data_IF_526729002669
#
_entry.id   IF_526729002669
#
_cell.length_a   1.000
_cell.length_b   1.000
_cell.length_c   1.000
_cell.angle_alpha   90.00
_cell.angle_beta   90.00
_cell.angle_gamma   90.00
#
_symmetry.space_group_name_H-M   'P 1'
#
loop_
_entity.id
_entity.type
_entity.pdbx_description
1 polymer ?
#
# COMPACT_ATOMS: atom_id res chain seq x y z
N UNK A 1 -56.80 -13.62 45.56
CA UNK A 1 -57.19 -14.45 44.37
C UNK A 1 -55.91 -15.14 43.73
N UNK A 2 -55.84 -16.31 43.50
CA UNK A 2 -55.03 -17.12 43.07
C UNK A 2 -54.48 -16.65 41.70
N UNK A 3 -53.41 -16.80 41.29
CA UNK A 3 -52.81 -17.17 39.82
C UNK A 3 -51.49 -18.19 40.23
N UNK A 4 -51.14 -19.04 39.14
CA UNK A 4 -50.54 -20.23 39.25
C UNK A 4 -49.35 -20.49 38.43
N UNK A 5 -47.84 -21.17 38.58
CA UNK A 5 -46.93 -21.31 37.96
C UNK A 5 -46.95 -21.91 36.50
N UNK A 6 -46.32 -21.23 35.56
CA UNK A 6 -46.04 -22.65 34.33
C UNK A 6 -44.63 -21.56 34.03
N UNK A 7 -43.81 -22.97 34.20
CA UNK A 7 -42.24 -22.38 33.20
C UNK A 7 -42.30 -22.40 31.94
N UNK A 8 -40.87 -21.92 31.32
CA UNK A 8 -40.44 -22.27 30.14
C UNK A 8 -38.87 -21.26 30.58
N UNK A 9 -37.89 -22.12 30.82
CA UNK A 9 -36.08 -21.87 30.98
C UNK A 9 -35.33 -21.45 29.75
N UNK A 10 -34.61 -20.37 29.86
CA UNK A 10 -33.19 -20.42 28.81
C UNK A 10 -33.55 -19.47 27.17
N UNK A 11 -32.98 -18.45 27.09
CA UNK A 11 -31.56 -18.37 26.91
C UNK A 11 -31.28 -16.54 26.63
N UNK A 12 -29.97 -16.63 27.73
CA UNK A 12 -29.17 -15.54 27.74
C UNK A 12 -28.43 -14.93 26.74
N UNK A 13 -28.40 -13.86 26.54
CA UNK A 13 -26.90 -12.91 25.64
C UNK A 13 -27.24 -13.31 24.36
N UNK A 14 -27.43 -12.40 23.64
CA UNK A 14 -26.79 -11.09 22.93
C UNK A 14 -27.53 -10.17 22.83
N UNK A 15 -26.70 -9.01 22.62
CA UNK A 15 -27.21 -7.30 22.26
C UNK A 15 -26.50 -6.51 21.23
N UNK A 16 -27.49 -6.82 20.30
CA UNK A 16 -27.39 -5.84 18.81
C UNK A 16 -27.67 -4.50 19.26
N UNK A 17 -26.66 -3.92 18.97
CA UNK A 17 -26.47 -2.11 18.58
C UNK A 17 -26.48 -2.14 17.58
N UNK A 18 -26.97 -1.70 16.33
CA UNK A 18 -26.65 -0.78 15.00
C UNK A 18 -27.89 0.26 15.07
N UNK A 19 -26.54 1.25 14.69
CA UNK A 19 -27.15 2.67 13.97
C UNK A 19 -28.19 3.47 15.09
N UNK A 20 -27.66 4.74 16.00
CA UNK A 20 -28.70 5.48 15.80
C UNK A 20 -27.50 6.89 15.76
N UNK A 21 -28.20 7.33 14.29
CA UNK A 21 -29.38 8.26 13.99
C UNK A 21 -29.92 9.57 15.33
N UNK A 22 -29.72 11.16 14.32
CA UNK A 22 -29.44 12.33 14.36
C UNK A 22 -31.12 12.50 15.21
N UNK A 23 -30.98 13.63 16.25
CA UNK A 23 -32.38 14.16 16.36
C UNK A 23 -31.55 15.82 17.01
N UNK A 24 -31.92 16.58 16.51
CA UNK A 24 -31.91 18.00 17.17
C UNK A 24 -32.78 18.33 18.26
N UNK A 25 -31.67 19.44 19.16
CA UNK A 25 -32.65 19.22 20.34
C UNK A 25 -32.51 21.49 20.27
N UNK A 26 -33.79 21.78 20.22
CA UNK A 26 -34.10 23.19 20.47
C UNK A 26 -33.72 24.28 21.12
N UNK A 27 -32.87 25.42 21.00
CA UNK A 27 -33.29 26.42 21.63
C UNK A 27 -34.30 26.53 22.39
N UNK A 28 -34.09 27.31 24.13
CA UNK A 28 -34.73 27.38 24.90
C UNK A 28 -33.84 28.70 25.13
N UNK A 29 -34.14 29.59 25.21
CA UNK A 29 -33.56 30.86 25.85
C UNK A 29 -34.24 31.15 27.14
N UNK A 30 -33.32 30.88 28.01
CA UNK A 30 -33.78 31.83 29.35
C UNK A 30 -32.78 32.74 30.22
N UNK A 31 -33.09 34.16 30.23
CA UNK A 31 -32.42 35.01 30.66
C UNK A 31 -32.40 34.95 32.09
N UNK A 32 -30.80 35.33 32.62
CA UNK A 32 -30.50 36.33 33.66
C UNK A 32 -29.22 36.42 34.65
N UNK A 33 -28.83 37.51 34.12
CA UNK A 33 -27.58 38.18 35.04
C UNK A 33 -27.57 38.39 36.39
N UNK A 34 -26.92 38.21 37.20
CA UNK A 34 -26.05 39.66 37.33
C UNK A 34 -24.79 39.74 37.44
N UNK A 35 -24.55 41.50 37.93
CA UNK A 35 -23.01 41.64 37.88
C UNK A 35 -22.13 41.62 38.76
N UNK A 36 -21.00 41.53 38.88
CA UNK A 36 -19.83 41.82 39.63
C UNK A 36 -18.79 41.66 38.77
N UNK A 37 -17.88 42.93 38.77
CA UNK A 37 -16.43 42.91 37.97
C UNK A 37 -15.00 43.43 39.18
N UNK A 38 -14.17 43.44 38.83
CA UNK A 38 -12.81 42.78 38.15
C UNK A 38 -11.60 42.79 38.34
N UNK A 39 -10.94 41.39 38.10
CA UNK A 39 -9.57 41.08 38.49
C UNK A 39 -8.86 39.82 37.89
N UNK A 40 -7.37 40.52 37.29
CA UNK A 40 -6.71 38.87 37.06
C UNK A 40 -6.90 38.71 35.39
N UNK A 41 -6.09 39.52 34.56
CA UNK A 41 -5.59 39.12 33.30
C UNK A 41 -4.88 37.48 33.52
N UNK A 42 -5.32 36.82 32.85
CA UNK A 42 -4.66 35.12 32.46
C UNK A 42 -4.36 35.25 31.17
N UNK A 43 -2.68 35.76 30.81
CA UNK A 43 -2.67 35.50 29.16
C UNK A 43 -2.61 34.09 29.18
N UNK A 44 -3.61 33.31 28.32
CA UNK A 44 -4.09 31.95 27.88
C UNK A 44 -3.02 31.83 26.39
N UNK A 45 -1.77 31.52 26.36
CA UNK A 45 -1.21 30.75 25.09
C UNK A 45 -1.87 29.68 24.45
N UNK A 46 -2.11 30.28 23.40
CA UNK A 46 -1.88 29.02 22.02
C UNK A 46 -1.28 28.67 22.08
N UNK A 47 -1.27 27.31 22.76
CA UNK A 47 0.50 26.40 22.21
C UNK A 47 -0.29 25.61 21.11
N UNK A 48 -0.19 25.69 20.40
CA UNK A 48 -0.05 24.48 19.04
C UNK A 48 0.69 23.40 19.36
N UNK A 49 -0.11 22.54 20.16
CA UNK A 49 0.27 21.08 19.72
C UNK A 49 0.65 20.63 18.61
N UNK A 50 1.33 20.71 18.11
CA UNK A 50 2.44 19.39 17.19
C UNK A 50 1.93 18.25 17.67
N UNK A 51 1.17 17.85 16.73
CA UNK A 51 1.17 16.02 16.67
C UNK A 51 2.28 15.53 15.84
N UNK A 52 3.24 15.10 17.14
CA UNK A 52 4.15 14.50 16.66
C UNK A 52 3.54 13.23 15.66
N UNK A 53 3.97 12.67 14.68
CA UNK A 53 3.22 11.62 14.40
C UNK A 53 3.91 10.08 14.37
N UNK A 54 4.76 9.91 15.22
CA UNK A 54 5.18 9.03 15.30
C UNK A 54 4.87 7.90 16.36
N UNK A 55 3.13 8.05 17.09
CA UNK A 55 2.49 7.40 18.07
C UNK A 55 1.68 6.60 17.43
N UNK A 56 1.17 5.99 15.78
CA UNK A 56 0.67 5.30 15.11
C UNK A 56 1.45 4.25 15.11
N UNK A 57 2.98 3.28 15.76
CA UNK A 57 3.26 1.81 15.20
C UNK A 57 3.58 0.96 16.41
N UNK A 58 2.36 0.63 17.39
CA UNK A 58 2.25 -0.29 18.11
C UNK A 58 0.91 -0.84 18.16
N UNK A 59 0.48 -1.75 16.76
CA UNK A 59 -0.68 -2.77 17.01
C UNK A 59 0.02 -3.83 16.72
N UNK A 60 0.12 -5.18 17.69
CA UNK A 60 -0.06 -6.41 18.17
C UNK A 60 0.37 -7.28 17.26
N UNK A 61 1.42 -7.53 17.38
CA UNK A 61 1.95 -8.89 16.08
C UNK A 61 2.09 -10.27 17.44
N UNK A 62 0.48 -10.31 18.22
CA UNK A 62 0.84 -11.59 18.87
C UNK A 62 -0.37 -12.22 19.32
N UNK A 63 -1.26 -11.89 18.01
CA UNK A 63 -2.42 -13.42 18.29
C UNK A 63 -2.72 -14.49 17.21
N UNK A 64 -1.48 -14.24 15.94
CA UNK A 64 -1.93 -14.90 14.96
C UNK A 64 -1.10 -16.47 14.90
N UNK A 65 -0.45 -17.60 16.45
CA UNK A 65 0.19 -18.61 16.07
C UNK A 65 -0.42 -19.40 17.15
N UNK A 66 -1.78 -19.99 17.49
CA UNK A 66 -2.04 -20.98 18.69
C UNK A 66 -2.86 -21.52 17.83
N UNK A 67 -3.04 -22.53 17.36
CA UNK A 67 -4.36 -23.62 17.24
C UNK A 67 -4.47 -24.26 15.85
N UNK A 68 -3.33 -25.85 15.78
CA UNK A 68 -4.15 -26.73 15.22
C UNK A 68 -2.59 -27.80 15.46
N UNK A 69 -2.90 -28.43 17.13
CA UNK A 69 -2.45 -29.84 16.93
C UNK A 69 -3.51 -30.76 15.88
N UNK A 70 -2.70 -31.46 15.13
CA UNK A 70 -3.46 -32.82 14.91
C UNK A 70 -2.86 -34.10 15.18
N UNK A 71 -2.70 -34.68 16.48
CA UNK A 71 -2.48 -36.01 16.98
C UNK A 71 -3.31 -36.79 16.72
N UNK A 72 -3.51 -38.01 15.49
CA UNK A 72 -3.47 -39.24 16.00
C UNK A 72 -3.39 -40.14 14.89
N UNK A 73 -2.90 -42.00 15.40
CA UNK A 73 -2.71 -43.09 14.87
C UNK A 73 -2.62 -42.94 13.52
N UNK A 74 -1.58 -44.06 12.78
CA UNK A 74 -1.06 -45.03 13.61
C UNK A 74 0.06 -45.42 12.40
N UNK A 75 0.89 -46.19 12.58
CA UNK A 75 2.22 -47.05 11.97
C UNK A 75 1.84 -48.06 10.85
N UNK A 76 2.04 -47.92 9.40
CA UNK A 76 1.98 -49.51 8.68
C UNK A 76 3.20 -49.46 8.04
N UNK A 77 4.04 -50.27 8.34
CA UNK A 77 5.30 -50.84 7.58
C UNK A 77 5.23 -51.34 6.53
N UNK A 78 5.98 -51.07 5.20
CA UNK A 78 6.46 -52.17 4.26
C UNK A 78 7.23 -51.65 3.57
N UNK A 79 8.20 -52.86 4.23
CA UNK A 79 9.62 -53.15 3.70
C UNK A 79 9.42 -53.89 2.36
N UNK A 80 10.38 -52.99 1.22
CA UNK A 80 11.15 -54.27 -0.12
C UNK A 80 11.79 -53.30 -1.17
N UNK A 81 12.69 -53.34 -0.95
CA UNK A 81 14.07 -53.53 -2.47
C UNK A 81 13.80 -52.66 -3.40
N UNK A 82 14.63 -51.83 -3.90
CA UNK A 82 15.68 -52.29 -4.55
C UNK A 82 16.57 -50.99 -5.28
N UNK A 83 17.70 -50.44 -4.72
CA UNK A 83 18.99 -50.11 -5.41
C UNK A 83 19.40 -50.57 -6.57
N UNK A 84 19.03 -50.05 -7.59
CA UNK A 84 19.58 -50.32 -8.95
C UNK A 84 20.79 -48.84 -8.86
N UNK A 85 22.10 -49.23 -8.60
CA UNK A 85 23.27 -48.26 -8.98
C UNK A 85 23.06 -48.45 -10.47
N UNK A 86 22.48 -47.37 -11.32
CA UNK A 86 22.98 -47.21 -12.25
C UNK A 86 24.63 -46.15 -12.25
N UNK A 87 25.35 -46.23 -13.36
CA UNK A 87 26.50 -45.57 -13.65
C UNK A 87 26.18 -43.77 -13.53
N UNK A 88 27.35 -42.88 -12.59
CA UNK A 88 26.92 -41.90 -13.13
C UNK A 88 27.87 -41.57 -14.64
N UNK A 89 27.06 -40.60 -15.40
CA UNK A 89 27.65 -40.11 -16.31
C UNK A 89 28.97 -38.96 -16.01
N UNK A 90 29.80 -39.13 -16.79
CA UNK A 90 30.99 -38.12 -16.08
C UNK A 90 30.31 -36.77 -16.34
N UNK A 91 30.77 -35.53 -14.97
CA UNK A 91 30.97 -34.58 -15.32
C UNK A 91 31.11 -33.49 -16.12
N UNK A 92 30.34 -33.83 -17.22
CA UNK A 92 30.49 -32.42 -18.68
C UNK A 92 29.77 -31.79 -17.94
N UNK A 93 30.79 -30.48 -17.78
CA UNK A 93 30.62 -29.58 -17.69
C UNK A 93 29.52 -28.77 -19.04
N UNK A 94 28.04 -29.55 -18.85
CA UNK A 94 26.59 -28.60 -19.78
C UNK A 94 26.75 -27.56 -19.60
N UNK A 95 27.70 -26.21 -20.43
CA UNK A 95 27.65 -25.39 -20.46
C UNK A 95 26.08 -25.17 -21.08
N UNK A 96 25.16 -25.07 -20.57
CA UNK A 96 23.48 -24.53 -20.69
C UNK A 96 23.58 -23.60 -21.71
N UNK A 97 24.17 -22.84 -22.71
CA UNK A 97 23.90 -21.79 -23.31
C UNK A 97 22.43 -21.86 -23.85
N UNK A 98 21.84 -21.79 -22.35
CA UNK A 98 20.69 -20.70 -22.17
C UNK A 98 20.91 -19.58 -23.31
N UNK A 99 20.56 -19.69 -25.23
CA UNK A 99 20.05 -18.90 -25.99
C UNK A 99 18.63 -17.95 -25.37
N UNK A 100 18.89 -17.46 -24.28
CA UNK A 100 18.02 -16.82 -23.56
C UNK A 100 17.85 -15.21 -24.83
N UNK A 101 16.83 -15.68 -26.36
CA UNK A 101 16.61 -14.66 -26.75
C UNK A 101 16.23 -13.66 -26.26
N UNK A 102 16.63 -12.69 -25.98
CA UNK A 102 16.24 -10.99 -25.03
C UNK A 102 14.77 -11.06 -26.12
N UNK A 103 14.14 -10.92 -25.14
CA UNK A 103 12.68 -10.26 -25.88
C UNK A 103 13.31 -9.07 -26.81
N UNK A 104 11.97 -8.43 -27.54
CA UNK A 104 12.15 -7.68 -28.17
C UNK A 104 11.66 -6.53 -27.13
N UNK A 105 11.92 -5.02 -27.22
CA UNK A 105 10.81 -3.87 -26.49
C UNK A 105 9.74 -4.44 -26.25
N UNK A 106 8.92 -4.65 -25.03
CA UNK A 106 7.54 -4.82 -25.55
C UNK A 106 6.84 -3.46 -24.57
N UNK A 107 7.93 -2.66 -24.19
CA UNK A 107 7.09 -1.04 -23.60
C UNK A 107 7.69 0.18 -24.63
N UNK A 108 7.39 1.00 -24.71
CA UNK A 108 7.62 2.09 -25.51
C UNK A 108 7.85 3.69 -24.48
N UNK A 109 8.81 4.14 -24.81
CA UNK A 109 9.15 5.18 -24.13
C UNK A 109 8.24 6.02 -24.23
N UNK A 110 7.87 6.93 -23.29
CA UNK A 110 6.49 8.29 -23.30
C UNK A 110 7.35 9.46 -22.78
N UNK A 111 6.34 10.43 -22.29
CA UNK A 111 6.41 11.60 -21.49
C UNK A 111 5.82 11.13 -20.60
N UNK A 112 6.35 11.97 -19.42
CA UNK A 112 5.86 12.30 -18.09
C UNK A 112 4.08 11.92 -17.76
N UNK A 113 3.78 13.14 -18.44
CA UNK A 113 2.44 13.84 -18.79
C UNK A 113 1.49 12.66 -19.67
N UNK A 114 2.43 11.46 -20.43
CA UNK A 114 0.82 10.91 -20.67
C UNK A 114 1.15 9.40 -19.68
N UNK A 115 2.08 9.07 -19.13
CA UNK A 115 2.62 7.82 -18.37
C UNK A 115 2.03 7.93 -16.87
N UNK A 116 1.92 9.24 -16.23
CA UNK A 116 1.76 9.66 -14.79
C UNK A 116 0.14 9.00 -14.60
N UNK A 117 0.13 8.81 -13.13
CA UNK A 117 -1.04 8.47 -12.93
C UNK A 117 -2.26 9.01 -11.67
N UNK A 118 -1.65 10.41 -11.42
CA UNK A 118 -1.61 11.03 -10.45
C UNK A 118 -3.20 11.98 -10.57
N UNK A 119 -3.79 12.03 -11.75
CA UNK A 119 -5.19 12.79 -12.00
C UNK A 119 -6.29 11.90 -11.78
N UNK A 120 -7.50 12.13 -11.35
CA UNK A 120 -8.70 11.41 -10.73
C UNK A 120 -9.04 11.43 -10.02
N UNK A 121 -9.36 10.11 -9.20
CA UNK A 121 -9.86 9.61 -7.92
C UNK A 121 -8.57 8.66 -7.22
N UNK A 122 -8.32 9.05 -6.13
CA UNK A 122 -7.33 8.27 -5.03
C UNK A 122 -7.91 6.82 -4.75
N UNK A 123 -7.41 5.87 -4.14
CA UNK A 123 -7.99 5.02 -3.94
C UNK A 123 -7.86 3.48 -5.07
N UNK A 124 -7.00 3.86 -6.44
CA UNK A 124 -6.71 2.87 -7.69
C UNK A 124 -5.04 2.85 -8.05
N UNK A 125 -4.67 3.54 -7.24
CA UNK A 125 -2.96 3.74 -7.89
C UNK A 125 -2.18 2.74 -8.33
N UNK A 126 -2.47 1.55 -7.16
CA UNK A 126 -1.37 0.17 -7.75
C UNK A 126 -1.88 -0.35 -8.95
N UNK A 127 -3.48 -0.28 -9.35
CA UNK A 127 -4.09 -1.15 -10.58
C UNK A 127 -3.60 -0.14 -11.81
N UNK A 128 -3.20 0.93 -11.55
CA UNK A 128 -3.29 2.29 -12.83
C UNK A 128 -1.52 1.92 -12.93
N UNK A 129 -0.95 1.90 -11.87
CA UNK A 129 0.62 1.61 -12.00
C UNK A 129 0.82 0.43 -12.98
N UNK A 130 0.41 -0.85 -11.91
CA UNK A 130 0.15 -2.44 -12.55
C UNK A 130 -0.05 -2.46 -14.05
N UNK A 131 -0.80 -1.27 -14.54
CA UNK A 131 -1.49 -1.59 -16.29
C UNK A 131 -0.52 -0.64 -16.90
N UNK A 132 0.48 -0.17 -16.30
CA UNK A 132 1.31 0.52 -17.34
C UNK A 132 2.61 -0.30 -17.89
N UNK A 133 2.46 -1.64 -16.92
CA UNK A 133 3.56 -2.16 -16.84
C UNK A 133 3.35 -4.02 -17.25
N UNK A 134 1.99 -3.96 -17.32
CA UNK A 134 0.68 -5.15 -17.74
C UNK A 134 1.66 -5.91 -19.30
N UNK A 135 2.70 -5.65 -19.87
CA UNK A 135 3.36 -5.86 -21.05
C UNK A 135 4.80 -6.87 -20.64
N UNK A 136 4.89 -6.12 -19.58
CA UNK A 136 6.10 -7.21 -19.27
C UNK A 136 5.96 -8.71 -19.02
N UNK A 137 6.31 -9.83 -19.14
CA UNK A 137 6.35 -11.07 -18.50
C UNK A 137 6.66 -11.23 -16.79
N UNK A 138 6.12 -10.91 -16.17
CA UNK A 138 6.27 -11.45 -14.90
C UNK A 138 6.47 -12.87 -14.45
N UNK A 139 6.32 -13.72 -15.19
CA UNK A 139 6.87 -14.85 -15.04
C UNK A 139 8.52 -15.71 -15.53
N UNK A 140 8.47 -14.76 -16.16
CA UNK A 140 9.58 -14.39 -16.66
C UNK A 140 10.70 -13.01 -16.81
N UNK A 141 11.31 -12.17 -15.81
CA UNK A 141 11.88 -11.19 -15.37
C UNK A 141 13.53 -11.37 -16.36
N UNK A 142 13.79 -12.47 -16.40
CA UNK A 142 15.60 -12.55 -16.42
C UNK A 142 15.39 -12.39 -18.53
N UNK A 143 14.11 -12.49 -19.18
CA UNK A 143 13.77 -12.19 -20.24
C UNK A 143 13.86 -10.51 -20.92
N UNK A 144 13.44 -9.98 -19.82
CA UNK A 144 13.39 -8.61 -19.96
C UNK A 144 14.44 -8.13 -21.04
N UNK A 145 14.01 -6.73 -21.37
CA UNK A 145 14.98 -6.34 -22.74
C UNK A 145 15.90 -5.46 -21.59
N UNK A 146 16.97 -5.33 -22.47
CA UNK A 146 17.63 -3.72 -21.79
C UNK A 146 17.06 -2.36 -21.86
N UNK A 147 16.32 -2.02 -23.13
CA UNK A 147 15.42 -1.21 -23.42
C UNK A 147 14.15 -1.06 -22.50
N UNK A 148 13.23 -1.96 -22.34
CA UNK A 148 12.60 -1.93 -21.25
C UNK A 148 12.93 -1.92 -19.89
N UNK A 149 13.89 -2.77 -19.46
CA UNK A 149 14.93 -2.31 -18.20
C UNK A 149 15.02 -0.75 -17.98
N UNK A 150 15.36 -0.01 -19.04
CA UNK A 150 15.63 1.17 -19.58
C UNK A 150 14.67 2.66 -18.95
N UNK A 151 13.45 1.75 -19.97
CA UNK A 151 12.30 2.52 -19.69
C UNK A 151 11.26 2.59 -18.14
N UNK A 152 11.52 1.13 -18.00
CA UNK A 152 11.27 1.21 -16.33
C UNK A 152 12.07 2.14 -15.32
N UNK A 153 13.29 2.09 -15.07
CA UNK A 153 14.13 2.94 -14.20
C UNK A 153 13.50 4.50 -15.05
N UNK A 154 13.37 4.53 -16.08
CA UNK A 154 13.25 6.05 -16.71
C UNK A 154 11.69 6.64 -15.75
N UNK A 155 10.69 5.70 -15.90
CA UNK A 155 9.42 6.00 -15.48
C UNK A 155 9.71 6.68 -13.66
N UNK A 156 10.56 5.81 -13.22
CA UNK A 156 11.19 5.75 -11.75
C UNK A 156 11.84 6.91 -11.62
N UNK A 157 12.69 7.30 -12.11
CA UNK A 157 13.30 8.55 -12.57
C UNK A 157 12.88 10.13 -12.63
N UNK A 158 11.95 10.27 -13.57
CA UNK A 158 10.41 10.91 -13.95
C UNK A 158 9.56 11.01 -13.17
N UNK A 159 9.68 9.96 -11.87
CA UNK A 159 8.26 9.95 -10.98
C UNK A 159 9.18 10.46 -9.73
N UNK A 160 10.18 10.33 -9.25
CA UNK A 160 11.08 11.02 -8.78
C UNK A 160 11.19 12.19 -8.58
N UNK A 161 11.66 12.73 -9.72
CA UNK A 161 11.93 14.65 -10.68
C UNK A 161 10.57 15.24 -10.62
N UNK A 162 9.26 14.46 -10.67
CA UNK A 162 8.32 14.99 -10.89
C UNK A 162 7.71 15.67 -9.18
N UNK A 163 8.03 14.46 -8.25
CA UNK A 163 7.74 14.67 -7.02
C UNK A 163 8.31 15.52 -6.14
N UNK A 164 9.84 16.68 -6.72
CA UNK A 164 10.42 17.43 -5.88
C UNK A 164 10.45 18.27 -6.60
N UNK A 165 10.54 18.46 -7.70
CA UNK A 165 10.22 19.55 -8.96
C UNK A 165 8.77 20.26 -9.19
N UNK A 166 7.63 19.28 -9.26
CA UNK A 166 6.58 19.61 -9.58
C UNK A 166 5.85 19.52 -8.76
N UNK A 167 5.30 18.33 -7.80
CA UNK A 167 4.54 18.23 -6.41
C UNK A 167 5.36 19.05 -5.56
N UNK A 168 6.12 18.94 -4.87
CA UNK A 168 6.34 20.14 -3.69
C UNK A 168 5.85 21.36 -3.75
N UNK A 169 6.95 21.64 -4.89
CA UNK A 169 6.10 23.53 -4.98
C UNK A 169 5.11 23.69 -4.71
N UNK A 170 4.09 22.98 -5.66
CA UNK A 170 2.57 23.13 -6.29
C UNK A 170 1.81 22.71 -4.81
N UNK A 171 2.31 21.82 -3.60
CA UNK A 171 1.18 21.66 -2.24
C UNK A 171 2.04 22.51 -1.65
N UNK A 172 3.33 23.40 -1.70
CA UNK A 172 3.17 24.17 -0.72
C UNK A 172 2.83 25.86 -1.10
N UNK A 173 2.55 25.73 -2.50
CA UNK A 173 1.49 26.95 -2.85
C UNK A 173 -0.14 27.10 -2.91
N UNK A 174 -0.59 25.52 -2.71
CA UNK A 174 -1.45 25.78 -2.57
C UNK A 174 -2.37 25.58 -1.31
N UNK A 175 -3.61 25.43 -0.77
CA UNK A 175 -4.16 25.54 -0.07
C UNK A 175 -5.48 24.56 0.02
N UNK A 176 -6.52 24.17 1.10
CA UNK A 176 -7.56 23.73 1.43
C UNK A 176 -7.77 22.21 0.31
N UNK A 177 -8.83 22.25 -0.06
CA UNK A 177 -9.10 21.24 -1.14
C UNK A 177 -7.74 21.14 -2.38
N UNK A 178 -7.59 22.12 -2.73
CA UNK A 178 -6.59 21.85 -3.88
C UNK A 178 -5.60 21.24 -3.22
N UNK A 179 -5.18 22.06 -2.28
CA UNK A 179 -3.47 21.06 -1.53
C UNK A 179 -3.92 19.57 -0.91
N UNK A 180 -5.20 19.65 -0.43
CA UNK A 180 -5.36 18.06 -0.50
C UNK A 180 -5.20 17.34 -1.94
N UNK A 181 -6.09 17.84 -3.12
CA UNK A 181 -5.83 16.90 -4.22
C UNK A 181 -4.35 16.54 -4.47
N UNK A 182 -3.66 17.64 -4.63
CA UNK A 182 -2.16 17.69 -5.14
C UNK A 182 -1.46 16.85 -4.69
N UNK A 183 -1.93 16.71 -2.60
CA UNK A 183 -1.06 15.57 -1.86
C UNK A 183 -1.89 14.06 -2.47
N UNK A 184 -3.15 13.90 -2.91
CA UNK A 184 -3.56 12.78 -3.36
C UNK A 184 -2.85 12.20 -4.52
N UNK A 185 -2.92 13.09 -5.33
CA UNK A 185 -1.81 13.34 -6.65
C UNK A 185 -0.70 12.81 -6.45
N UNK A 186 0.01 13.41 -5.41
CA UNK A 186 1.76 13.33 -4.66
C UNK A 186 1.59 11.64 -4.39
N UNK A 187 0.78 11.41 -3.76
CA UNK A 187 0.30 9.88 -3.22
C UNK A 187 0.51 9.03 -4.82
N UNK A 188 -0.46 8.91 -5.59
CA UNK A 188 -0.37 8.69 -6.99
C UNK A 188 0.94 8.13 -7.37
N UNK A 189 1.54 9.22 -7.49
CA UNK A 189 2.97 8.92 -8.12
C UNK A 189 3.93 8.37 -7.07
N UNK A 190 4.07 8.56 -6.24
CA UNK A 190 5.16 7.41 -5.38
C UNK A 190 4.56 6.47 -5.25
N UNK A 191 3.40 5.64 -5.69
CA UNK A 191 3.12 4.68 -5.90
C UNK A 191 3.51 4.05 -7.62
N UNK A 192 3.23 4.66 -8.62
CA UNK A 192 4.06 4.77 -9.61
C UNK A 192 5.45 4.36 -9.29
N UNK A 193 6.10 5.54 -9.02
CA UNK A 193 7.34 5.37 -8.64
C UNK A 193 7.82 4.00 -8.08
N UNK A 194 7.33 3.53 -7.12
CA UNK A 194 7.87 2.40 -6.05
C UNK A 194 7.47 1.26 -6.76
N UNK A 195 6.54 1.28 -7.38
CA UNK A 195 6.09 0.34 -8.58
C UNK A 195 7.26 -0.40 -9.67
N UNK A 196 7.58 0.86 -10.58
CA UNK A 196 8.39 1.16 -11.18
C UNK A 196 9.85 0.36 -10.38
N UNK A 197 10.19 1.40 -9.40
CA UNK A 197 11.29 0.67 -8.59
C UNK A 197 11.52 -0.80 -8.18
N UNK A 198 10.73 -1.63 -6.95
CA UNK A 198 10.41 -2.80 -7.07
C UNK A 198 10.45 -3.46 -8.08
N UNK A 199 9.81 -3.21 -9.46
CA UNK A 199 10.20 -4.51 -10.94
C UNK A 199 11.55 -3.50 -11.16
N UNK A 200 12.14 -2.91 -11.49
CA UNK A 200 13.65 -2.20 -12.04
C UNK A 200 14.21 -3.58 -10.97
N UNK A 201 14.25 -3.48 -9.88
CA UNK A 201 15.33 -4.25 -8.72
C UNK A 201 14.77 -5.86 -9.19
N UNK A 202 14.12 -6.43 -9.14
CA UNK A 202 13.45 -7.48 -9.51
C UNK A 202 13.96 -7.88 -10.77
N UNK A 203 13.86 -7.39 -11.65
CA UNK A 203 14.34 -7.95 -13.33
C UNK A 203 15.85 -7.50 -12.84
N UNK A 204 17.05 -6.78 -12.10
CA UNK A 204 18.20 -7.15 -11.96
C UNK A 204 18.35 -8.11 -10.91
N UNK A 205 17.37 -8.33 -10.19
CA UNK A 205 17.53 -9.88 -9.46
C UNK A 205 17.90 -11.14 -10.33
N UNK A 206 16.71 -10.97 -11.26
CA UNK A 206 16.32 -12.43 -12.16
C UNK A 206 17.66 -12.36 -13.49
N UNK A 207 18.37 -11.11 -13.40
CA UNK A 207 19.31 -10.75 -14.43
C UNK A 207 20.62 -11.51 -13.51
N UNK A 208 21.05 -11.69 -12.76
CA UNK A 208 21.34 -12.18 -11.37
C UNK A 208 22.64 -10.53 -10.92
N UNK A 209 22.01 -9.38 -10.60
CA UNK A 209 22.18 -8.57 -10.39
C UNK A 209 21.82 -8.50 -8.64
N UNK A 210 21.90 -7.55 -7.57
CA UNK A 210 21.76 -7.72 -6.52
C UNK A 210 20.34 -7.38 -6.08
N UNK A 211 19.72 -7.55 -4.78
CA UNK A 211 18.63 -7.68 -4.93
C UNK A 211 18.24 -6.89 -2.97
N UNK A 212 19.62 -6.56 -2.82
CA UNK A 212 19.27 -6.04 -0.96
C UNK A 212 18.44 -5.04 -0.32
N UNK A 213 18.15 -3.89 -1.21
CA UNK A 213 17.06 -2.84 -1.28
C UNK A 213 15.39 -3.35 -1.49
N UNK A 214 15.51 -4.46 -2.25
CA UNK A 214 14.10 -4.84 -2.47
C UNK A 214 12.74 -5.18 -1.27
N UNK A 215 13.49 -5.23 0.05
CA UNK A 215 12.58 -5.61 0.86
C UNK A 215 12.15 -4.05 1.48
N UNK A 216 12.57 -3.32 1.35
CA UNK A 216 12.64 -1.63 1.94
C UNK A 216 11.49 -1.19 0.91
N UNK A 217 12.10 -1.10 -0.32
CA UNK A 217 10.94 -0.43 -1.63
C UNK A 217 9.86 -0.93 -1.71
N UNK A 218 9.33 -2.50 -1.22
CA UNK A 218 8.80 -3.18 -1.41
C UNK A 218 7.42 -2.67 0.34
N UNK A 219 7.99 -1.97 1.15
CA UNK A 219 7.34 -1.83 2.31
C UNK A 219 6.99 -0.60 1.96
N UNK A 220 7.69 0.60 1.66
CA UNK A 220 7.59 1.86 0.80
C UNK A 220 6.29 1.72 0.24
N UNK A 221 6.27 0.74 -1.05
CA UNK A 221 5.55 1.26 -2.18
C UNK A 221 3.56 0.44 -1.33
N UNK A 222 4.00 -0.28 -0.30
CA UNK A 222 2.56 -0.88 0.24
C UNK A 222 2.30 -0.07 1.30
N UNK A 223 3.05 0.75 2.03
CA UNK A 223 2.53 2.13 2.54
C UNK A 223 1.95 3.10 1.94
N UNK A 224 2.39 3.38 0.68
CA UNK A 224 1.89 4.55 -0.38
C UNK A 224 0.38 3.98 -1.00
N UNK A 225 0.32 2.70 -1.13
CA UNK A 225 -0.72 1.93 -1.63
C UNK A 225 -2.00 1.95 -0.39
N UNK A 226 -1.69 1.98 0.85
CA UNK A 226 -2.69 2.37 1.92
C UNK A 226 -2.69 3.66 1.89
N UNK A 227 -2.23 4.47 2.09
CA UNK A 227 -2.44 5.97 1.85
C UNK A 227 -3.21 6.25 0.60
N UNK A 228 -2.71 5.98 -0.33
CA UNK A 228 -3.98 6.06 -1.70
C UNK A 228 -5.52 5.86 -1.28
N UNK A 229 -5.34 4.22 -0.94
CA UNK A 229 -6.52 3.46 -0.31
C UNK A 229 -7.40 4.21 0.82
N UNK A 230 -6.94 5.08 1.64
CA UNK A 230 -7.15 6.02 2.63
C UNK A 230 -7.91 6.82 2.27
N UNK A 231 -7.21 7.23 1.19
CA UNK A 231 -8.11 8.47 0.97
C UNK A 231 -8.95 8.30 -0.80
N UNK A 232 -9.60 6.96 -0.57
CA UNK A 232 -10.36 6.42 -1.88
C UNK A 232 -11.77 7.32 -2.07
N UNK A 233 -12.09 7.44 -3.07
CA UNK A 233 -13.45 8.94 -3.68
C UNK A 233 -12.32 10.21 -3.62
N UNK A 234 -11.53 10.54 -2.87
CA UNK A 234 -11.54 11.73 -2.95
C UNK A 234 -10.45 11.89 -4.23
N UNK A 235 -10.80 13.35 -4.57
CA UNK A 235 -9.99 13.80 -6.06
C UNK A 235 -8.38 13.80 -5.87
N UNK A 236 -7.77 13.76 -6.70
CA UNK A 236 -6.28 13.64 -7.05
C UNK A 236 -5.86 14.26 -8.43
N UNK A 237 -5.09 15.05 -7.99
CA UNK A 237 -4.68 16.22 -9.11
C UNK A 237 -3.30 15.82 -9.25
N UNK A 238 -3.26 15.62 -11.05
CA UNK A 238 -1.52 15.51 -11.22
C UNK A 238 -0.91 17.12 -11.68
N UNK A 239 0.48 17.12 -11.92
CA UNK A 239 1.55 17.95 -11.91
C UNK A 239 2.12 18.11 -13.61
N UNK A 240 1.80 19.06 -14.45
CA UNK A 240 2.82 18.61 -15.39
C UNK A 240 4.08 19.13 -15.25
N UNK A 241 4.77 18.01 -15.81
CA UNK A 241 6.47 17.97 -15.57
C UNK A 241 6.84 17.50 -17.25
N UNK A 242 7.99 17.92 -17.25
CA UNK A 242 8.72 17.48 -18.54
C UNK A 242 10.20 16.67 -18.13
N UNK A 243 9.82 15.12 -18.71
CA UNK A 243 10.47 13.92 -18.65
C UNK A 243 10.26 12.76 -19.64
N UNK A 244 11.11 12.16 -19.92
CA UNK A 244 10.74 11.31 -20.81
C UNK A 244 11.30 9.53 -19.92
N UNK A 245 10.78 8.51 -19.91
CA UNK A 245 10.88 7.59 -19.34
C UNK A 245 12.22 6.99 -20.36
#
# INVERSE_FOLDING_TARGET
MCFEVLRFPYMKQFESIVIGEYQTLNLRQETRAPKITPSSQLLGVVSCMKLDMSDIMMIDKRSFLKGLEISDLRPLIFLLSAVYASPLPDKEKAAATANSTVAGSVLTASTYNDFQISSGTAGTAQDEANALFKAIDMNNLAAVSASDLKIINGIHDAAENAETDAFNPAIEAASGDDATALQNGKIKNKVLKLTAEVLGIQVKAAQGGDDSDLEAEQKKLANNVKLDIASEGETSTAVSFDATS
#
